data_IF_884849109952
#
_entry.id   IF_884849109952
#
_cell.length_a   1.000
_cell.length_b   1.000
_cell.length_c   1.000
_cell.angle_alpha   90.00
_cell.angle_beta   90.00
_cell.angle_gamma   90.00
#
_symmetry.space_group_name_H-M   'P 1'
#
loop_
_entity.id
_entity.type
_entity.pdbx_description
1 polymer ?
#
# COMPACT_ATOMS: atom_id res chain seq x y z
N UNK A 1 -13.67 -56.38 -0.25
CA UNK A 1 -13.10 -55.73 0.71
C UNK A 1 -11.94 -54.52 0.15
N UNK A 2 -11.96 -53.25 0.10
CA UNK A 2 -11.04 -52.45 -0.52
C UNK A 2 -10.03 -52.33 0.53
N UNK A 3 -8.93 -51.97 0.41
CA UNK A 3 -7.74 -51.04 0.80
C UNK A 3 -6.89 -50.46 0.04
N UNK A 4 -7.09 -49.26 0.04
CA UNK A 4 -6.45 -47.98 0.07
C UNK A 4 -4.82 -47.65 1.01
N UNK A 5 -4.16 -47.52 0.25
CA UNK A 5 -3.00 -46.83 1.00
C UNK A 5 -1.40 -47.53 0.72
N UNK A 6 -0.80 -46.20 -0.39
CA UNK A 6 -1.14 -44.57 -0.20
C UNK A 6 0.32 -44.42 0.69
N UNK A 7 1.53 -44.28 0.01
CA UNK A 7 2.98 -43.50 0.35
C UNK A 7 3.90 -43.20 -0.51
N UNK A 8 2.97 -42.20 -1.62
CA UNK A 8 4.03 -41.27 -2.25
C UNK A 8 3.82 -39.80 -1.45
N UNK A 9 5.45 -39.80 -0.51
CA UNK A 9 5.74 -38.95 0.40
C UNK A 9 7.10 -38.66 0.62
N UNK A 10 7.70 -38.11 -0.28
CA UNK A 10 9.18 -37.66 -0.18
C UNK A 10 9.10 -36.45 -1.37
N UNK A 11 8.31 -35.06 -0.39
CA UNK A 11 8.76 -33.76 -0.73
C UNK A 11 9.77 -33.21 0.00
N UNK A 12 10.90 -32.95 -0.16
CA UNK A 12 11.85 -32.33 0.46
C UNK A 12 10.73 -30.70 0.91
N UNK A 13 10.73 -30.33 1.91
CA UNK A 13 10.06 -29.03 2.28
C UNK A 13 11.68 -28.05 2.43
N UNK A 14 11.86 -27.58 0.75
CA UNK A 14 13.19 -26.36 1.48
C UNK A 14 12.72 -25.84 2.26
N UNK A 15 13.85 -24.68 3.16
CA UNK A 15 13.56 -23.52 4.61
C UNK A 15 13.55 -22.74 3.69
N UNK A 16 12.75 -22.32 2.76
CA UNK A 16 13.13 -21.04 2.28
C UNK A 16 11.74 -20.56 1.65
N UNK A 17 10.70 -21.17 2.85
CA UNK A 17 9.81 -20.25 3.07
C UNK A 17 10.19 -18.94 3.80
N UNK A 18 11.17 -17.61 2.98
CA UNK A 18 10.64 -16.61 3.59
C UNK A 18 9.82 -15.86 3.09
N UNK A 19 8.73 -15.42 4.41
CA UNK A 19 7.56 -14.41 4.32
C UNK A 19 7.89 -13.91 3.43
N UNK A 20 7.53 -13.80 2.11
CA UNK A 20 7.37 -12.68 1.16
C UNK A 20 5.81 -11.59 0.84
N UNK A 21 6.48 -10.87 2.38
CA UNK A 21 5.16 -9.73 2.45
C UNK A 21 4.86 -9.40 1.24
N UNK A 22 3.53 -9.08 1.04
CA UNK A 22 3.14 -8.20 -0.04
C UNK A 22 2.31 -6.95 0.69
N UNK A 23 2.63 -5.81 0.23
CA UNK A 23 1.34 -4.77 0.98
C UNK A 23 0.77 -3.73 -0.19
N UNK A 24 -0.27 -3.34 -0.11
CA UNK A 24 -0.89 -2.60 -0.88
C UNK A 24 -1.13 -1.10 -0.37
N UNK A 25 -0.64 -0.54 -1.53
CA UNK A 25 -0.23 1.05 -0.56
C UNK A 25 -1.05 1.92 -1.85
N UNK A 26 -2.19 3.11 -1.11
CA UNK A 26 -3.44 3.66 -1.65
C UNK A 26 -2.25 5.12 -1.68
N UNK A 27 -2.09 5.48 -3.05
CA UNK A 27 -1.22 6.60 -2.86
C UNK A 27 -2.13 7.51 -4.27
N UNK A 28 -2.77 8.71 -3.76
CA UNK A 28 -2.87 9.49 -4.73
C UNK A 28 -4.27 8.73 -5.62
N UNK A 29 -5.32 7.68 -4.93
CA UNK A 29 -6.18 7.34 -5.24
C UNK A 29 -6.19 6.50 -6.18
N UNK A 30 -4.72 6.13 -6.15
CA UNK A 30 -4.51 4.39 -6.67
C UNK A 30 -3.94 3.11 -5.57
N UNK A 31 -3.90 2.28 -6.08
CA UNK A 31 -3.28 1.34 -4.96
C UNK A 31 -2.24 0.32 -5.94
N UNK A 32 -1.12 0.85 -5.26
CA UNK A 32 -0.09 0.10 -5.57
C UNK A 32 0.55 -1.15 -4.73
N UNK A 33 0.72 -2.02 -5.56
CA UNK A 33 0.90 -3.46 -4.62
C UNK A 33 2.27 -3.77 -5.12
N UNK A 34 2.93 -3.85 -3.43
CA UNK A 34 4.81 -4.03 -3.47
C UNK A 34 5.03 -5.25 -2.64
N UNK A 35 5.51 -5.97 -3.39
CA UNK A 35 6.49 -7.20 -2.46
C UNK A 35 7.32 -7.05 -1.73
N UNK A 36 7.68 -7.13 -0.66
CA UNK A 36 8.67 -6.54 0.60
C UNK A 36 9.74 -7.64 1.08
N UNK A 37 9.56 -8.78 0.31
CA UNK A 37 10.37 -9.68 0.71
C UNK A 37 9.85 -10.15 2.40
N UNK A 38 10.56 -10.10 3.52
CA UNK A 38 11.27 -10.47 5.07
C UNK A 38 10.53 -9.51 5.53
N UNK A 39 10.02 -8.13 5.29
CA UNK A 39 9.90 -6.67 5.24
C UNK A 39 10.95 -6.25 6.45
N UNK A 40 11.95 -6.40 6.08
CA UNK A 40 12.84 -5.66 7.40
C UNK A 40 13.44 -4.18 7.19
N UNK A 41 13.11 -3.60 5.68
CA UNK A 41 12.69 -2.08 5.50
C UNK A 41 11.63 -1.53 5.85
N UNK A 42 11.99 -0.21 6.59
CA UNK A 42 11.46 0.86 6.74
C UNK A 42 10.10 1.31 6.17
N UNK A 43 8.87 1.60 6.67
CA UNK A 43 7.55 2.39 5.53
C UNK A 43 7.90 3.76 5.18
N UNK A 44 9.13 3.98 5.06
CA UNK A 44 9.07 4.93 4.12
C UNK A 44 10.24 4.78 2.78
N UNK A 45 10.54 3.44 3.00
CA UNK A 45 11.51 2.55 1.73
C UNK A 45 10.06 2.25 0.80
N UNK A 46 8.70 1.69 1.24
CA UNK A 46 7.78 1.21 0.78
C UNK A 46 6.75 2.53 0.20
N UNK A 47 6.80 3.40 0.89
CA UNK A 47 5.90 4.81 0.18
C UNK A 47 6.63 5.30 -0.83
N UNK A 48 7.81 5.36 -0.51
CA UNK A 48 8.94 5.80 -1.84
C UNK A 48 9.07 4.96 -3.11
N UNK A 49 8.93 3.61 -2.68
CA UNK A 49 8.44 2.56 -3.63
C UNK A 49 7.39 2.25 -4.45
N UNK A 50 6.37 2.86 -3.78
CA UNK A 50 4.71 2.89 -4.31
C UNK A 50 5.11 4.05 -4.99
N UNK A 51 5.16 5.46 -4.36
CA UNK A 51 5.49 6.50 -5.02
C UNK A 51 6.02 6.58 -6.60
N UNK A 52 6.94 5.71 -6.53
CA UNK A 52 7.64 5.59 -7.90
C UNK A 52 7.20 4.85 -8.84
N UNK A 53 6.25 3.93 -8.79
CA UNK A 53 5.73 2.88 -9.59
C UNK A 53 3.78 3.18 -9.79
N UNK A 54 3.56 4.38 -8.98
CA UNK A 54 2.10 5.20 -8.90
C UNK A 54 2.46 5.40 -10.69
N UNK A 55 3.38 5.88 -11.16
CA UNK A 55 3.63 6.03 -12.98
C UNK A 55 4.01 4.66 -13.45
N UNK A 56 3.35 3.85 -13.33
CA UNK A 56 3.52 2.54 -13.79
C UNK A 56 4.17 1.92 -14.93
N UNK A 57 4.23 3.52 -16.22
CA UNK A 57 4.90 3.17 -17.53
C UNK A 57 6.56 3.84 -17.31
N UNK A 58 6.58 4.73 -16.45
CA UNK A 58 8.15 5.58 -16.18
C UNK A 58 8.99 4.90 -14.78
N UNK A 59 7.60 4.50 -14.07
CA UNK A 59 8.76 4.48 -13.07
C UNK A 59 8.76 5.64 -12.26
N UNK A 60 8.27 6.94 -12.26
CA UNK A 60 9.15 8.17 -11.86
C UNK A 60 7.90 8.81 -11.19
N UNK A 61 6.55 8.35 -10.83
CA UNK A 61 5.56 9.44 -9.89
C UNK A 61 6.38 10.00 -9.16
N UNK A 62 7.39 9.90 -8.72
CA UNK A 62 8.00 11.15 -7.77
C UNK A 62 8.02 12.65 -8.43
N UNK A 63 7.81 12.93 -9.26
CA UNK A 63 7.90 13.92 -10.04
C UNK A 63 6.65 14.17 -10.22
N UNK A 64 5.90 13.76 -9.65
CA UNK A 64 4.45 14.17 -9.61
C UNK A 64 3.55 14.49 -8.49
N UNK A 65 3.99 13.94 -7.58
CA UNK A 65 3.38 13.03 -5.86
C UNK A 65 4.58 13.79 -5.65
N UNK A 66 5.88 14.05 -5.47
CA UNK A 66 6.85 14.07 -4.49
C UNK A 66 7.91 13.30 -4.02
N UNK A 67 7.77 13.39 -2.62
CA UNK A 67 7.57 11.88 -1.66
C UNK A 67 7.08 12.05 -0.44
N UNK A 68 6.88 10.81 -0.02
CA UNK A 68 6.09 10.90 1.24
C UNK A 68 6.75 11.80 2.43
N UNK A 69 5.28 11.96 3.44
CA UNK A 69 4.82 12.90 4.46
C UNK A 69 4.54 12.01 5.46
N UNK A 70 3.65 11.35 5.31
CA UNK A 70 2.91 10.58 6.46
C UNK A 70 2.30 8.81 5.85
N UNK A 71 1.90 8.21 6.53
CA UNK A 71 2.06 6.87 6.50
C UNK A 71 0.88 6.42 7.27
N UNK A 72 -0.28 5.86 7.22
CA UNK A 72 -1.04 5.46 8.25
C UNK A 72 -1.61 3.94 7.36
N UNK A 73 -2.91 3.31 9.00
CA UNK A 73 -3.59 2.23 7.94
C UNK A 73 -4.65 2.93 7.54
N UNK A 74 -5.02 2.14 6.24
CA UNK A 74 -6.10 2.41 5.21
C UNK A 74 -7.64 1.46 6.19
N UNK A 75 -8.53 2.95 6.54
CA UNK A 75 -9.66 2.56 7.17
C UNK A 75 -10.70 2.48 5.75
N UNK A 76 -10.70 3.27 4.91
CA UNK A 76 -11.97 3.52 4.12
C UNK A 76 -10.92 4.45 2.52
N UNK A 77 -11.58 4.27 1.71
CA UNK A 77 -11.24 5.31 0.67
C UNK A 77 -11.97 6.62 0.89
N UNK A 78 -12.80 7.17 1.57
CA UNK A 78 -13.47 8.11 1.78
C UNK A 78 -12.58 8.91 3.04
N UNK A 79 -12.07 7.87 3.71
CA UNK A 79 -11.89 8.58 4.92
C UNK A 79 -9.88 8.67 5.27
N UNK A 80 -9.57 9.66 6.13
CA UNK A 80 -8.44 9.85 6.61
C UNK A 80 -7.84 8.77 6.85
N UNK A 81 -6.61 8.56 6.84
CA UNK A 81 -5.74 6.91 6.71
C UNK A 81 -5.90 7.16 8.47
N UNK A 82 -5.75 6.15 9.13
CA UNK A 82 -5.40 6.18 10.97
C UNK A 82 -3.96 6.23 11.01
N UNK A 83 -3.91 7.42 11.82
CA UNK A 83 -2.23 7.93 11.65
C UNK A 83 -1.73 7.27 13.11
N UNK A 84 -1.20 5.82 12.94
CA UNK A 84 -1.11 4.93 13.78
C UNK A 84 0.77 4.40 13.54
N UNK A 85 0.74 4.97 12.76
CA UNK A 85 2.19 4.59 11.76
C UNK A 85 2.84 5.70 11.62
N UNK A 86 4.01 5.32 11.46
CA UNK A 86 5.53 6.32 11.23
C UNK A 86 5.93 5.76 10.22
N UNK A 87 6.39 6.93 9.21
CA UNK A 87 7.43 6.24 8.40
C UNK A 87 8.92 5.61 8.68
N UNK A 88 9.24 5.93 10.23
CA UNK A 88 10.70 4.78 10.67
C UNK A 88 9.98 3.51 10.95
N UNK A 89 8.92 3.57 11.16
CA UNK A 89 8.75 1.86 11.67
C UNK A 89 9.17 0.85 10.64
N UNK A 90 9.39 -0.17 10.87
CA UNK A 90 9.77 -1.55 10.48
C UNK A 90 8.80 -2.53 9.72
N UNK A 91 8.45 -2.58 8.11
CA UNK A 91 7.10 -3.19 7.65
C UNK A 91 7.08 -4.28 8.52
N UNK A 92 7.61 -5.74 8.35
CA UNK A 92 7.21 -6.86 9.43
C UNK A 92 6.87 -6.48 10.74
N UNK A 93 7.03 -5.68 11.79
CA UNK A 93 6.69 -5.15 12.59
C UNK A 93 5.49 -4.89 13.47
N UNK A 94 4.77 -4.05 12.14
CA UNK A 94 3.92 -3.46 12.44
C UNK A 94 2.82 -3.14 10.77
N UNK A 95 2.98 -4.37 9.99
CA UNK A 95 2.23 -4.81 9.09
C UNK A 95 2.09 -6.64 8.36
N UNK A 96 1.01 -7.01 8.44
CA UNK A 96 1.20 -8.54 7.79
C UNK A 96 0.70 -8.35 6.45
N UNK A 97 0.97 -9.56 5.84
CA UNK A 97 0.48 -9.55 4.12
C UNK A 97 -0.32 -9.60 3.25
N UNK A 98 -0.77 -9.23 2.75
CA UNK A 98 -2.01 -8.57 2.11
C UNK A 98 -2.31 -7.54 3.37
N UNK A 99 -1.97 -6.64 3.68
CA UNK A 99 -2.39 -5.51 4.25
C UNK A 99 -2.25 -3.86 3.79
N UNK A 100 -3.24 -3.25 4.03
CA UNK A 100 -3.79 -2.25 2.99
C UNK A 100 -3.05 -0.58 3.90
N UNK A 101 -2.42 -0.12 3.66
CA UNK A 101 -1.76 1.08 3.94
C UNK A 101 -1.76 2.47 3.05
N UNK A 102 -2.41 4.36 3.43
CA UNK A 102 -2.20 5.19 2.74
C UNK A 102 -1.07 5.19 2.92
N UNK A 103 -0.53 6.79 1.99
CA UNK A 103 0.67 7.06 1.83
C UNK A 103 0.00 9.06 1.21
N UNK A 104 0.22 9.94 2.10
CA UNK A 104 0.19 11.16 1.86
C UNK A 104 1.59 11.28 0.93
N UNK A 105 1.32 12.36 0.15
CA UNK A 105 2.46 12.82 -0.45
C UNK A 105 2.90 14.45 0.05
N UNK A 106 4.16 15.00 -0.57
CA UNK A 106 4.27 16.09 -0.69
C UNK A 106 3.42 16.98 -1.49
N UNK A 107 3.32 16.20 -3.16
CA UNK A 107 2.72 17.71 -3.91
C UNK A 107 1.26 16.34 -3.87
N UNK A 108 0.19 17.06 -2.83
CA UNK A 108 -1.17 16.69 -3.40
C UNK A 108 -1.92 16.23 -4.93
N UNK A 109 -1.62 15.18 -5.30
CA UNK A 109 -2.53 15.25 -6.79
C UNK A 109 -3.65 16.20 -6.97
N UNK A 110 -3.80 16.53 -7.87
CA UNK A 110 -5.02 17.56 -7.66
C UNK A 110 -6.57 17.19 -7.14
N UNK A 111 -6.90 17.38 -6.27
CA UNK A 111 -7.85 16.67 -5.59
C UNK A 111 -8.86 16.55 -6.48
N UNK A 112 -9.74 15.65 -7.02
CA UNK A 112 -10.78 15.48 -8.06
C UNK A 112 -12.16 16.58 -6.96
N UNK A 113 -11.87 17.63 -7.62
CA UNK A 113 -12.88 18.45 -7.08
C UNK A 113 -14.45 17.64 -7.23
N UNK A 114 -14.67 17.29 -6.12
CA UNK A 114 -16.48 16.65 -5.54
C UNK A 114 -16.65 18.10 -5.55
N UNK A 115 -18.39 18.24 -6.38
CA UNK A 115 -18.86 19.53 -6.32
C UNK A 115 -19.30 20.11 -5.09
N UNK A 116 -19.24 21.33 -4.73
CA UNK A 116 -20.37 21.73 -4.40
C UNK A 116 -20.97 22.99 -5.38
N UNK A 117 -22.03 22.80 -6.23
CA UNK A 117 -22.63 23.26 -6.45
C UNK A 117 -23.46 24.61 -5.57
N UNK A 118 -23.69 25.98 -6.48
CA UNK A 118 -25.09 26.78 -5.59
C UNK A 118 -24.28 27.69 -5.72
N UNK A 119 -24.12 28.52 -6.45
CA UNK A 119 -24.77 29.90 -6.34
C UNK A 119 -25.62 30.36 -6.67
N UNK A 120 -26.37 30.23 -5.41
CA UNK A 120 -28.27 31.28 -5.60
C UNK A 120 -27.62 32.60 -4.58
N UNK A 121 -27.36 33.55 -5.59
CA UNK A 121 -27.41 35.30 -4.87
C UNK A 121 -29.30 35.28 -4.99
N UNK A 122 -30.20 34.68 -4.37
CA UNK A 122 -31.57 35.06 -4.56
C UNK A 122 -31.13 37.09 -4.00
N UNK A 123 -31.28 37.73 -4.39
CA UNK A 123 -31.73 39.09 -4.71
C UNK A 123 -33.50 39.43 -5.36
N UNK A 124 -34.02 39.73 -3.86
CA UNK A 124 -34.99 40.37 -3.85
C UNK A 124 -35.38 40.93 -2.35
#
# INVERSE_FOLDING_TARGET
EGGEGGAEGGGEGNPADEANIRIHVHVAGKTVSVSCGGGEQPLRWLATVAIARWDEENCKGWLQLGVPTTVGRHVADDAPAARDLNLTDVIKEVCEDGDHIDVETSIAAPVRSGGGGGDEAEEK
#
